data_IF_191432962176
#
_entry.id   IF_191432962176
#
_cell.length_a   1.000
_cell.length_b   1.000
_cell.length_c   1.000
_cell.angle_alpha   90.00
_cell.angle_beta   90.00
_cell.angle_gamma   90.00
#
_symmetry.space_group_name_H-M   'P 1'
#
loop_
_entity.id
_entity.type
_entity.pdbx_description
1 polymer ?
#
# COMPACT_ATOMS: atom_id res chain seq x y z
N UNK A 1 -3.12 -16.11 -13.81
CA UNK A 1 -2.49 -15.37 -12.56
C UNK A 1 -3.28 -15.70 -10.83
N UNK A 2 -2.49 -16.84 -10.70
CA UNK A 2 -2.88 -17.76 -8.71
C UNK A 2 -3.40 -16.61 -7.75
N UNK A 3 -4.58 -16.68 -7.00
CA UNK A 3 -4.82 -15.81 -6.10
C UNK A 3 -4.96 -16.00 -4.78
N UNK A 4 -4.19 -14.86 -4.52
CA UNK A 4 -3.96 -14.36 -3.09
C UNK A 4 -5.54 -14.04 -2.95
N UNK A 5 -5.89 -14.40 -1.93
CA UNK A 5 -7.76 -14.36 -1.99
C UNK A 5 -8.41 -14.89 -0.45
N UNK A 6 -9.38 -14.66 -0.35
CA UNK A 6 -10.50 -14.81 0.79
C UNK A 6 -11.32 -16.22 0.23
N UNK A 7 -11.19 -17.04 1.09
CA UNK A 7 -11.79 -18.50 0.74
C UNK A 7 -13.08 -18.87 1.76
N UNK A 8 -14.43 -18.52 1.44
CA UNK A 8 -15.26 -18.88 2.20
C UNK A 8 -15.88 -20.24 1.92
N UNK A 9 -15.95 -21.02 2.69
CA UNK A 9 -16.23 -22.87 2.30
C UNK A 9 -17.75 -22.50 3.11
N UNK A 10 -18.91 -22.66 2.73
CA UNK A 10 -20.27 -22.90 2.86
C UNK A 10 -21.25 -24.44 2.80
N UNK A 11 -21.85 -24.76 3.76
CA UNK A 11 -22.96 -25.72 3.83
C UNK A 11 -24.43 -25.61 3.99
N UNK A 12 -25.15 -25.82 2.86
CA UNK A 12 -26.53 -25.37 3.48
C UNK A 12 -26.77 -23.86 3.43
N UNK A 13 -25.88 -22.88 2.77
CA UNK A 13 -25.92 -21.63 2.89
C UNK A 13 -25.59 -21.12 3.79
N UNK A 14 -25.10 -21.90 5.03
CA UNK A 14 -24.13 -21.00 6.51
C UNK A 14 -22.52 -21.97 6.07
N UNK A 15 -21.84 -20.47 6.57
CA UNK A 15 -20.77 -20.34 6.41
C UNK A 15 -20.04 -22.10 7.57
N UNK A 16 -19.02 -22.16 7.16
CA UNK A 16 -18.79 -23.38 8.17
C UNK A 16 -17.35 -22.98 8.49
N UNK A 17 -16.51 -22.61 7.50
CA UNK A 17 -15.13 -21.82 7.88
C UNK A 17 -15.02 -21.07 6.73
N UNK A 18 -13.46 -19.83 6.70
CA UNK A 18 -13.00 -19.08 5.96
C UNK A 18 -11.70 -19.09 6.22
N UNK A 19 -10.78 -19.04 5.05
CA UNK A 19 -9.35 -18.85 4.95
C UNK A 19 -8.94 -17.48 4.04
N UNK A 20 -7.72 -17.31 4.39
CA UNK A 20 -7.02 -16.13 3.58
C UNK A 20 -5.87 -16.79 3.08
N UNK A 21 -5.66 -17.15 1.33
CA UNK A 21 -4.84 -18.31 0.81
C UNK A 21 -3.74 -16.99 0.48
N UNK A 22 -2.73 -16.37 0.83
CA UNK A 22 -1.27 -15.95 0.08
C UNK A 22 -0.62 -17.34 -0.78
N UNK A 23 -0.61 -16.31 -2.10
CA UNK A 23 0.20 -17.18 -3.58
C UNK A 23 1.39 -17.81 -2.71
N UNK A 24 1.69 -18.47 -2.81
CA UNK A 24 3.04 -19.53 -2.97
C UNK A 24 3.18 -20.08 -4.27
N UNK A 25 4.66 -20.26 -4.79
CA UNK A 25 4.65 -20.70 -6.27
C UNK A 25 4.55 -22.06 -6.00
N UNK A 26 4.47 -22.95 -4.55
CA UNK A 26 4.73 -24.09 -4.43
C UNK A 26 3.21 -24.63 -3.80
N UNK A 27 2.72 -23.56 -3.48
CA UNK A 27 1.76 -23.87 -1.97
C UNK A 27 0.42 -22.71 -2.72
N UNK A 28 -1.04 -23.65 -3.56
CA UNK A 28 -1.78 -22.55 -3.86
C UNK A 28 -3.28 -23.23 -3.55
N UNK A 29 -2.94 -24.37 -2.40
CA UNK A 29 -3.85 -24.93 -1.91
C UNK A 29 -4.35 -25.01 -0.59
N UNK A 30 -5.80 -24.94 -0.89
CA UNK A 30 -6.48 -25.02 0.82
C UNK A 30 -7.12 -25.66 1.29
N UNK A 31 -6.75 -26.09 2.68
CA UNK A 31 -6.96 -27.33 3.29
C UNK A 31 -8.46 -26.87 4.32
N UNK A 32 -9.61 -27.93 4.51
CA UNK A 32 -10.23 -27.64 5.18
C UNK A 32 -10.44 -29.22 6.07
N UNK A 33 -10.67 -29.45 6.87
CA UNK A 33 -10.30 -30.72 7.77
C UNK A 33 -11.92 -30.56 8.40
N UNK A 34 -11.87 -32.09 9.15
CA UNK A 34 -12.99 -32.49 9.87
C UNK A 34 -14.30 -32.30 9.25
N UNK A 35 -14.44 -32.46 8.15
CA UNK A 35 -15.99 -31.70 7.12
C UNK A 35 -16.73 -33.27 7.60
N UNK A 36 -17.96 -32.69 7.39
CA UNK A 36 -19.35 -33.91 7.14
C UNK A 36 -19.33 -34.15 5.46
N UNK A 37 -19.79 -35.67 5.31
CA UNK A 37 -20.10 -35.47 4.36
C UNK A 37 -21.05 -34.56 4.14
N UNK A 38 -21.14 -34.27 2.35
CA UNK A 38 -22.37 -33.26 1.94
C UNK A 38 -21.90 -32.33 0.89
N UNK A 39 -22.73 -31.99 -0.51
CA UNK A 39 -22.39 -30.89 -0.71
C UNK A 39 -22.01 -29.57 0.17
N UNK A 40 -20.80 -28.54 -0.81
CA UNK A 40 -20.12 -27.76 0.52
C UNK A 40 -20.01 -26.93 -1.33
N UNK A 41 -19.95 -25.56 -0.99
CA UNK A 41 -20.05 -24.15 -1.79
C UNK A 41 -18.58 -23.57 -1.24
N UNK A 42 -17.98 -23.55 -1.80
CA UNK A 42 -16.65 -22.36 -2.06
C UNK A 42 -16.63 -21.45 -2.78
N UNK A 43 -16.52 -20.43 -2.17
CA UNK A 43 -16.35 -19.01 -2.62
C UNK A 43 -15.15 -18.61 -2.18
N UNK A 44 -14.60 -17.97 -3.18
CA UNK A 44 -12.97 -16.95 -3.45
C UNK A 44 -13.55 -15.73 -3.81
N UNK A 45 -12.88 -14.78 -2.61
CA UNK A 45 -12.89 -12.98 -2.93
C UNK A 45 -11.62 -13.04 -2.95
N UNK A 46 -11.17 -12.02 -4.26
CA UNK A 46 -10.38 -10.81 -4.17
C UNK A 46 -10.71 -9.58 -4.62
N UNK A 47 -10.36 -8.48 -4.12
CA UNK A 47 -10.64 -7.54 -4.71
C UNK A 47 -9.93 -6.91 -5.90
N UNK A 48 -10.62 -6.48 -7.34
CA UNK A 48 -9.85 -6.06 -8.27
C UNK A 48 -10.39 -7.23 -9.42
N UNK A 49 -10.90 -8.85 -9.17
CA UNK A 49 -11.10 -9.85 -9.64
C UNK A 49 -12.20 -10.04 -9.44
N UNK A 50 -12.81 -10.96 -10.74
CA UNK A 50 -14.18 -11.81 -10.50
C UNK A 50 -14.32 -12.55 -9.38
N UNK A 51 -15.36 -12.54 -8.29
CA UNK A 51 -15.67 -13.68 -7.23
C UNK A 51 -15.82 -14.71 -8.48
N UNK A 52 -15.00 -16.02 -7.45
CA UNK A 52 -15.71 -17.58 -8.19
C UNK A 52 -16.18 -18.46 -7.28
N UNK A 53 -17.13 -19.14 -7.71
CA UNK A 53 -18.04 -19.89 -7.12
C UNK A 53 -17.65 -21.45 -7.30
N UNK A 54 -17.26 -22.44 -6.59
CA UNK A 54 -16.92 -23.49 -6.55
C UNK A 54 -17.75 -25.01 -6.15
N UNK A 55 -18.55 -25.66 -6.45
CA UNK A 55 -19.11 -26.60 -5.74
C UNK A 55 -18.42 -28.04 -5.47
N UNK A 56 -18.11 -28.18 -5.07
CA UNK A 56 -17.16 -29.51 -4.47
C UNK A 56 -18.58 -30.67 -3.18
N UNK A 57 -18.48 -32.13 -4.16
CA UNK A 57 -19.16 -33.21 -3.16
C UNK A 57 -17.95 -34.00 -2.41
N UNK A 58 -18.16 -33.87 -0.98
CA UNK A 58 -17.55 -34.67 -0.11
C UNK A 58 -18.41 -35.92 0.54
N UNK A 59 -17.13 -37.33 0.38
CA UNK A 59 -17.61 -38.05 1.17
C UNK A 59 -17.22 -37.94 2.65
N UNK A 60 -17.58 -39.15 3.35
CA UNK A 60 -17.42 -38.96 4.87
C UNK A 60 -16.15 -39.46 4.81
N UNK A 61 -15.27 -38.21 5.74
CA UNK A 61 -13.49 -38.21 5.84
C UNK A 61 -12.56 -37.75 5.01
N UNK A 62 -13.26 -36.95 4.25
CA UNK A 62 -12.53 -36.48 3.34
C UNK A 62 -12.20 -35.04 3.42
N UNK A 63 -11.22 -34.95 3.30
CA UNK A 63 -10.76 -33.35 3.41
C UNK A 63 -10.96 -32.70 2.28
N UNK A 64 -11.18 -31.39 2.15
CA UNK A 64 -11.24 -30.56 1.06
C UNK A 64 -10.03 -30.08 0.50
N UNK A 65 -9.49 -30.38 -0.48
CA UNK A 65 -8.51 -29.75 -0.78
C UNK A 65 -8.54 -29.63 -2.58
N UNK A 66 -8.53 -28.24 -3.36
CA UNK A 66 -8.31 -27.79 -4.84
C UNK A 66 -7.14 -27.98 -4.34
N UNK A 67 -6.42 -28.51 -5.89
CA UNK A 67 -5.24 -28.94 -5.67
C UNK A 67 -4.48 -28.49 -7.04
N UNK A 68 -5.99 -28.14 -8.17
CA UNK A 68 -6.17 -26.97 -9.04
C UNK A 68 -6.03 -25.37 -8.47
N UNK A 69 -5.70 -24.42 -8.84
CA UNK A 69 -5.61 -23.14 -8.38
C UNK A 69 -7.38 -22.65 -8.73
N UNK A 70 -7.59 -21.70 -8.27
CA UNK A 70 -8.87 -21.10 -8.48
C UNK A 70 -7.80 -20.50 -9.34
N UNK A 71 -8.21 -19.66 -10.54
CA UNK A 71 -8.02 -18.56 -11.36
C UNK A 71 -9.13 -17.31 -11.64
N UNK A 72 -9.47 -16.58 -10.76
CA UNK A 72 -9.61 -15.35 -10.96
C UNK A 72 -9.39 -14.72 -12.01
N UNK A 73 -10.16 -13.92 -12.80
CA UNK A 73 -10.45 -13.01 -13.99
C UNK A 73 -10.29 -11.41 -13.59
N UNK A 74 -9.64 -10.73 -14.51
CA UNK A 74 -9.23 -9.90 -14.04
C UNK A 74 -10.71 -8.97 -14.48
N UNK A 75 -10.77 -7.47 -13.78
CA UNK A 75 -12.23 -7.10 -13.80
C UNK A 75 -11.27 -5.86 -15.10
N UNK A 76 -11.95 -5.86 -15.88
CA UNK A 76 -11.74 -4.46 -16.85
C UNK A 76 -12.52 -3.63 -16.67
N UNK A 77 -11.31 -3.14 -15.59
CA UNK A 77 -11.64 -1.24 -15.18
C UNK A 77 -10.46 -0.70 -15.46
N UNK A 78 -10.84 0.78 -15.86
CA UNK A 78 -9.03 1.95 -15.80
C UNK A 78 -8.88 1.91 -14.65
N UNK A 79 -7.28 1.30 -14.53
CA UNK A 79 -6.46 1.60 -13.33
C UNK A 79 -6.09 3.02 -13.24
N UNK A 80 -6.14 3.28 -11.83
CA UNK A 80 -4.80 4.84 -11.71
C UNK A 80 -3.94 4.19 -11.34
N UNK A 81 -2.55 4.42 -11.27
CA UNK A 81 -1.36 4.25 -11.26
C UNK A 81 -0.74 5.15 -10.11
N UNK A 82 -0.58 4.59 -8.91
CA UNK A 82 -0.09 5.64 -7.71
C UNK A 82 1.38 6.18 -7.73
N UNK A 83 2.18 7.12 -7.24
CA UNK A 83 3.05 7.10 -6.98
C UNK A 83 2.80 7.90 -5.31
N UNK A 84 4.14 7.52 -4.20
CA UNK A 84 4.03 7.21 -2.62
C UNK A 84 5.69 7.41 -2.89
N UNK A 85 5.75 7.76 -1.56
CA UNK A 85 6.91 8.36 -1.29
C UNK A 85 7.00 7.57 0.01
N UNK A 86 8.09 6.52 0.50
CA UNK A 86 7.69 5.37 1.83
C UNK A 86 8.93 6.06 2.32
N UNK A 87 9.00 6.50 3.78
CA UNK A 87 10.19 6.47 4.32
C UNK A 87 10.32 5.42 5.41
N UNK A 88 11.28 4.46 5.27
CA UNK A 88 12.09 3.50 5.85
C UNK A 88 12.78 4.17 7.28
N UNK A 89 12.41 3.38 8.07
CA UNK A 89 12.29 4.26 9.93
C UNK A 89 13.83 3.36 10.74
N UNK A 90 14.46 2.41 9.81
CA UNK A 90 15.96 1.92 10.05
C UNK A 90 17.03 2.43 9.90
N UNK A 91 16.57 3.73 8.96
CA UNK A 91 17.40 4.76 9.11
C UNK A 91 17.50 5.58 10.53
N UNK A 92 18.55 6.03 11.53
CA UNK A 92 18.52 6.57 13.07
C UNK A 92 17.51 8.18 12.52
N UNK A 93 17.83 8.80 11.35
CA UNK A 93 17.90 10.04 11.00
C UNK A 93 15.88 10.15 10.83
N UNK A 94 15.63 9.15 9.73
CA UNK A 94 14.29 8.94 9.84
C UNK A 94 13.32 8.46 10.52
N UNK A 95 14.08 7.26 11.78
CA UNK A 95 13.26 7.06 13.16
C UNK A 95 12.42 8.23 13.18
N UNK A 96 13.12 9.24 13.38
CA UNK A 96 12.53 10.55 14.17
C UNK A 96 11.16 11.23 13.10
N UNK A 97 9.86 11.05 13.95
CA UNK A 97 8.79 11.34 13.49
C UNK A 97 8.70 12.74 13.19
N UNK A 98 9.25 14.12 13.98
CA UNK A 98 9.84 15.12 13.71
C UNK A 98 10.31 15.02 11.87
N UNK A 99 11.97 14.56 11.85
CA UNK A 99 12.18 14.39 10.67
C UNK A 99 11.32 14.10 9.35
N UNK A 100 10.37 12.93 9.66
CA UNK A 100 9.63 12.53 8.73
C UNK A 100 8.45 13.56 8.69
N UNK A 101 7.70 14.24 9.51
CA UNK A 101 6.82 15.28 9.43
C UNK A 101 7.76 16.53 8.91
N UNK A 102 8.63 17.09 8.77
CA UNK A 102 9.12 18.25 8.02
C UNK A 102 9.06 17.68 6.93
N UNK A 103 9.69 16.81 6.19
CA UNK A 103 9.66 16.16 5.15
C UNK A 103 8.02 16.06 3.84
N UNK A 104 7.27 15.55 5.39
CA UNK A 104 5.63 15.64 4.90
C UNK A 104 4.73 16.85 4.23
N UNK A 105 5.72 17.76 4.84
CA UNK A 105 5.10 19.25 5.43
C UNK A 105 5.73 20.24 4.17
N UNK A 106 6.49 19.87 4.05
CA UNK A 106 7.81 20.81 3.08
C UNK A 106 7.51 20.49 1.80
N UNK A 107 7.34 19.19 1.44
CA UNK A 107 7.25 18.55 -0.37
C UNK A 107 5.78 19.35 -0.74
N UNK A 108 6.01 20.02 -2.18
CA UNK A 108 4.83 20.86 -2.70
C UNK A 108 4.67 19.69 -3.84
N UNK A 109 3.24 19.17 -3.61
CA UNK A 109 3.41 18.79 -4.21
C UNK A 109 2.42 18.89 -5.75
N UNK A 110 1.73 20.74 -5.68
CA UNK A 110 1.85 21.01 -6.94
C UNK A 110 2.74 20.83 -8.09
N UNK A 111 3.53 21.62 -7.72
CA UNK A 111 4.87 21.78 -8.14
C UNK A 111 5.53 19.99 -9.07
N UNK A 112 5.58 19.11 -8.12
CA UNK A 112 5.83 17.54 -8.60
C UNK A 112 4.73 17.35 -9.67
N UNK A 113 3.22 17.48 -9.09
CA UNK A 113 2.64 17.37 -10.61
C UNK A 113 2.49 17.77 -11.96
N UNK A 114 3.03 19.46 -11.67
CA UNK A 114 3.49 20.33 -12.39
C UNK A 114 4.58 19.76 -13.37
N UNK A 115 5.94 18.80 -12.70
CA UNK A 115 6.40 18.45 -13.27
C UNK A 115 6.64 16.83 -14.25
N UNK A 116 5.63 16.15 -13.58
CA UNK A 116 5.13 14.62 -13.71
C UNK A 116 4.50 14.69 -15.06
N UNK A 117 3.48 16.40 -14.88
CA UNK A 117 2.71 16.68 -16.25
C UNK A 117 3.71 16.94 -17.52
N UNK A 118 4.78 17.65 -17.77
CA UNK A 118 5.73 17.82 -18.29
C UNK A 118 6.30 17.34 -19.15
N UNK A 119 6.76 16.02 -18.06
CA UNK A 119 7.63 14.66 -18.22
C UNK A 119 6.65 13.62 -19.07
N UNK A 120 5.50 13.59 -18.64
CA UNK A 120 4.37 12.34 -19.21
C UNK A 120 3.60 12.89 -20.35
N UNK A 121 3.37 13.77 -20.73
CA UNK A 121 2.22 14.14 -21.37
C UNK A 121 1.37 14.26 -21.72
N UNK A 122 0.80 14.52 -22.43
CA UNK A 122 -1.35 14.73 -22.49
C UNK A 122 -1.84 13.40 -23.07
N UNK A 123 -1.08 12.52 -22.40
CA UNK A 123 -1.30 11.05 -22.80
C UNK A 123 -1.92 10.76 -21.11
N UNK A 124 -1.46 11.24 -20.56
CA UNK A 124 -2.03 11.00 -18.99
C UNK A 124 -2.45 11.99 -18.25
N UNK A 125 -3.53 11.69 -17.43
CA UNK A 125 -4.19 12.65 -16.74
C UNK A 125 -3.72 11.91 -15.14
N UNK A 126 -3.24 13.31 -14.43
CA UNK A 126 -2.56 13.69 -13.26
C UNK A 126 -3.01 14.19 -12.04
N UNK A 127 -3.39 13.26 -11.25
CA UNK A 127 -3.51 14.85 -9.73
C UNK A 127 -3.33 14.26 -8.50
N UNK A 128 -2.73 15.39 -7.69
CA UNK A 128 -2.82 14.88 -5.78
C UNK A 128 -3.89 13.92 -5.67
N UNK A 129 -2.61 12.63 -4.77
CA UNK A 129 -3.22 11.93 -4.21
C UNK A 129 -3.07 12.15 -2.83
N UNK A 130 -4.88 11.90 -2.58
CA UNK A 130 -5.11 12.31 -1.08
C UNK A 130 -5.07 11.37 -0.04
N UNK A 131 -4.90 9.76 -0.35
CA UNK A 131 -4.55 9.07 0.28
C UNK A 131 -3.64 7.77 -0.41
N UNK A 132 -3.38 6.89 -0.06
CA UNK A 132 -3.05 5.23 -0.65
C UNK A 132 -4.02 4.91 -1.67
N UNK A 133 -5.38 4.77 -1.11
CA UNK A 133 -6.35 4.44 -2.04
C UNK A 133 -6.99 5.65 -3.09
N UNK A 134 -6.83 5.05 -4.41
CA UNK A 134 -7.51 5.95 -5.53
C UNK A 134 -8.58 5.42 -5.86
N UNK A 135 -9.58 6.45 -6.49
CA UNK A 135 -10.40 6.69 -7.11
C UNK A 135 -11.00 5.27 -7.97
N UNK A 136 -10.32 4.95 -8.37
CA UNK A 136 -10.93 3.94 -9.37
C UNK A 136 -10.69 2.52 -8.35
N UNK A 137 -10.18 2.17 -7.01
CA UNK A 137 -10.42 1.43 -6.24
C UNK A 137 -11.32 0.89 -5.38
N UNK A 138 -11.65 -0.14 -5.27
CA UNK A 138 -13.32 -0.61 -4.15
C UNK A 138 -12.57 0.01 -2.84
N UNK A 139 -14.05 0.53 -2.53
CA UNK A 139 -13.87 1.25 -0.85
C UNK A 139 -13.17 2.18 -1.24
N UNK A 140 -12.79 2.82 -2.09
CA UNK A 140 -12.47 4.34 -2.04
C UNK A 140 -13.43 5.66 -1.48
N UNK A 141 -13.31 5.91 -0.43
CA UNK A 141 -14.08 7.34 -0.22
C UNK A 141 -13.17 8.54 -0.27
N UNK A 142 -13.99 9.73 -0.88
CA UNK A 142 -13.38 10.94 -0.57
C UNK A 142 -13.14 11.73 0.65
N UNK A 143 -12.01 10.84 1.10
CA UNK A 143 -11.36 11.39 2.67
C UNK A 143 -10.00 12.03 2.42
N UNK A 144 -10.06 13.19 2.92
CA UNK A 144 -8.52 14.50 2.84
C UNK A 144 -7.78 13.45 3.98
N UNK A 145 -6.84 12.72 3.76
CA UNK A 145 -5.82 12.10 4.29
C UNK A 145 -4.49 13.48 4.15
N UNK A 146 -3.90 14.15 3.06
CA UNK A 146 -3.20 14.73 2.88
C UNK A 146 -2.16 14.83 4.32
N UNK A 147 -1.29 15.32 4.33
CA UNK A 147 -0.15 16.33 5.06
C UNK A 147 -0.42 17.36 3.90
N UNK A 148 -0.66 19.09 4.59
CA UNK A 148 -0.91 20.16 3.45
C UNK A 148 0.72 20.31 3.60
N UNK A 149 1.50 20.77 2.09
CA UNK A 149 2.29 22.11 2.43
C UNK A 149 2.28 22.73 3.00
N UNK A 150 3.12 23.21 4.20
CA UNK A 150 3.12 24.31 5.48
C UNK A 150 4.61 24.32 5.72
N UNK A 151 5.55 25.46 5.06
CA UNK A 151 6.61 25.47 5.41
C UNK A 151 6.46 26.10 6.82
N UNK A 152 5.92 26.77 7.50
CA UNK A 152 6.33 27.01 8.82
C UNK A 152 6.03 26.08 10.04
N UNK A 153 4.53 24.70 9.43
CA UNK A 153 4.72 23.50 10.39
C UNK A 153 5.71 22.71 10.36
N UNK A 154 6.48 22.93 9.10
CA UNK A 154 7.79 21.96 9.05
C UNK A 154 9.02 22.67 9.63
N UNK A 155 9.05 24.00 9.74
CA UNK A 155 9.32 24.46 10.96
C UNK A 155 9.64 24.29 12.12
N UNK A 156 8.67 24.49 12.10
CA UNK A 156 8.03 24.23 14.02
C UNK A 156 8.62 22.59 14.15
N UNK A 157 8.07 21.55 13.25
CA UNK A 157 8.95 20.01 13.49
C UNK A 157 10.27 20.40 13.21
N UNK A 158 11.60 20.82 12.89
CA UNK A 158 12.79 21.11 13.00
C UNK A 158 13.19 21.51 14.20
N UNK A 159 12.65 22.37 14.83
CA UNK A 159 12.90 23.03 16.42
C UNK A 159 12.71 21.92 17.69
N UNK A 160 11.57 21.14 17.17
CA UNK A 160 11.45 20.35 17.75
C UNK A 160 12.15 18.71 18.04
N UNK A 161 12.64 18.94 16.33
CA UNK A 161 13.83 17.63 16.28
C UNK A 161 14.98 17.26 17.22
N UNK A 162 15.20 16.14 17.62
CA UNK A 162 16.13 15.55 18.46
C UNK A 162 17.43 15.92 17.50
N UNK A 163 17.19 15.92 16.03
CA UNK A 163 18.68 15.86 15.39
C UNK A 163 19.02 17.61 14.81
N UNK A 164 19.81 18.08 15.64
CA UNK A 164 20.41 19.60 15.61
C UNK A 164 21.34 19.72 14.30
N UNK A 165 21.88 18.76 13.94
CA UNK A 165 23.00 19.00 12.96
C UNK A 165 21.97 18.75 11.45
N UNK A 166 22.47 19.00 10.34
CA UNK A 166 22.20 18.81 8.63
C UNK A 166 22.10 17.18 8.87
N UNK A 167 20.58 16.92 8.23
CA UNK A 167 20.48 15.55 7.84
C UNK A 167 20.59 14.83 6.44
N UNK A 168 20.83 14.22 5.69
CA UNK A 168 21.17 13.97 4.68
C UNK A 168 20.66 12.24 4.48
N UNK A 169 19.75 12.46 3.52
CA UNK A 169 19.00 11.52 3.24
C UNK A 169 19.05 10.99 1.45
N UNK A 170 19.26 9.63 1.40
CA UNK A 170 19.49 9.75 0.14
C UNK A 170 17.82 9.31 -0.64
N UNK A 171 17.08 9.33 -1.80
CA UNK A 171 16.11 9.15 -2.01
C UNK A 171 15.90 8.53 -3.30
N UNK A 172 15.49 7.24 -3.55
CA UNK A 172 15.69 6.18 -4.23
C UNK A 172 14.58 6.11 -5.53
N UNK A 173 14.83 6.00 -6.69
CA UNK A 173 14.01 5.56 -8.07
C UNK A 173 14.42 4.89 -8.74
N UNK A 174 13.51 3.81 -9.36
CA UNK A 174 14.07 2.98 -10.56
C UNK A 174 13.85 3.30 -11.87
N UNK A 175 14.96 3.38 -12.28
CA UNK A 175 15.58 3.94 -13.81
C UNK A 175 14.09 3.42 -15.04
N UNK A 176 13.29 2.18 -14.63
CA UNK A 176 12.34 1.65 -15.00
C UNK A 176 11.13 2.57 -15.55
N UNK A 177 11.33 3.32 -14.65
CA UNK A 177 9.97 3.79 -14.23
C UNK A 177 9.49 5.24 -15.13
N UNK A 178 8.59 5.68 -15.78
CA UNK A 178 8.60 7.07 -16.91
C UNK A 178 7.76 8.30 -15.77
N UNK A 179 8.47 7.80 -14.62
CA UNK A 179 8.08 9.32 -13.42
C UNK A 179 8.83 9.68 -12.12
N UNK A 180 9.04 8.13 -11.30
CA UNK A 180 9.38 8.33 -9.99
C UNK A 180 10.79 8.99 -9.86
N UNK A 181 11.33 8.99 -11.34
CA UNK A 181 12.87 9.96 -11.20
C UNK A 181 12.26 11.34 -11.44
N UNK A 182 11.74 11.57 -12.22
CA UNK A 182 11.35 13.18 -12.35
C UNK A 182 10.39 13.56 -10.50
N UNK A 183 9.88 12.37 -9.92
CA UNK A 183 9.38 12.94 -8.51
C UNK A 183 10.33 13.16 -7.52
N UNK A 184 11.52 12.45 -7.81
CA UNK A 184 13.00 12.20 -6.96
C UNK A 184 13.91 13.45 -7.18
N UNK A 185 14.05 14.33 -8.37
CA UNK A 185 14.31 14.96 -8.51
C UNK A 185 13.97 16.10 -8.14
N UNK A 186 12.61 16.62 -8.25
CA UNK A 186 11.80 17.62 -7.73
C UNK A 186 11.56 17.64 -6.06
N UNK A 187 11.65 16.53 -5.74
CA UNK A 187 11.61 16.40 -4.03
C UNK A 187 12.80 16.85 -3.44
N UNK A 188 14.28 16.79 -4.24
CA UNK A 188 15.56 17.03 -4.31
C UNK A 188 15.64 18.65 -4.00
N UNK A 189 15.45 19.29 -5.88
CA UNK A 189 15.63 20.57 -5.88
C UNK A 189 14.59 21.48 -4.91
N UNK A 190 13.41 20.84 -4.68
CA UNK A 190 12.54 21.75 -3.50
C UNK A 190 13.56 21.55 -2.24
N UNK A 191 13.84 20.42 -1.66
CA UNK A 191 14.79 20.75 -0.14
C UNK A 191 16.09 21.24 -0.78
N UNK A 192 16.87 20.98 -1.69
CA UNK A 192 17.77 22.42 -1.97
C UNK A 192 17.99 23.67 -1.94
N UNK A 193 16.29 24.22 -2.09
CA UNK A 193 15.87 25.40 -2.18
C UNK A 193 15.47 25.72 -0.62
N UNK A 194 14.93 25.01 0.18
CA UNK A 194 14.58 25.15 1.32
C UNK A 194 15.64 24.61 2.67
N UNK A 195 16.75 25.29 2.42
CA UNK A 195 18.14 25.56 3.20
C UNK A 195 17.72 25.44 4.77
N UNK A 196 16.93 25.89 4.87
CA UNK A 196 16.55 26.70 6.64
C UNK A 196 16.27 25.47 7.33
N UNK A 197 15.77 23.92 6.77
CA UNK A 197 14.92 22.89 7.29
C UNK A 197 16.53 22.11 7.51
N UNK A 198 17.94 21.97 7.05
CA UNK A 198 19.03 21.44 7.35
C UNK A 198 18.80 20.14 6.97
N UNK A 199 17.78 20.22 5.68
CA UNK A 199 17.41 18.73 5.01
C UNK A 199 17.65 18.65 4.14
N UNK A 200 19.03 17.50 3.29
CA UNK A 200 19.69 17.39 1.94
C UNK A 200 18.99 16.22 1.77
N UNK A 201 18.09 15.86 0.46
CA UNK A 201 18.33 15.14 -0.41
C UNK A 201 19.29 14.48 -1.24
N UNK A 202 19.71 13.08 -1.72
CA UNK A 202 20.59 12.65 -2.66
C UNK A 202 19.47 12.01 -3.86
N UNK A 203 19.48 12.32 -4.74
CA UNK A 203 18.40 11.03 -5.83
C UNK A 203 19.42 10.32 -6.05
N UNK A 204 18.93 9.28 -6.08
CA UNK A 204 19.43 7.70 -6.79
C UNK A 204 18.73 6.80 -7.64
N UNK A 205 19.31 7.00 -8.39
CA UNK A 205 18.12 6.40 -9.69
C UNK A 205 19.03 4.96 -9.67
N UNK A 206 18.63 3.78 -8.99
CA UNK A 206 18.85 2.35 -9.70
C UNK A 206 18.11 1.50 -10.32
N UNK A 207 19.10 0.41 -10.63
CA UNK A 207 17.73 -0.61 -11.65
C UNK A 207 16.76 -1.17 -10.60
N UNK A 208 15.72 -2.13 -11.42
CA UNK A 208 14.60 -2.90 -10.39
C UNK A 208 15.38 -3.78 -9.78
N UNK A 209 16.31 -4.69 -9.25
CA UNK A 209 16.35 -5.57 -8.87
C UNK A 209 17.46 -5.15 -7.37
N UNK A 210 18.26 -3.99 -7.84
CA UNK A 210 18.42 -3.52 -6.48
C UNK A 210 17.12 -2.30 -6.15
N UNK A 211 16.55 -1.90 -6.63
CA UNK A 211 15.61 -0.98 -5.74
C UNK A 211 15.31 -1.43 -5.05
N UNK A 212 14.47 -3.25 -5.64
CA UNK A 212 13.86 -4.06 -4.69
C UNK A 212 14.33 -4.83 -3.07
N UNK A 213 15.54 -4.32 -3.42
CA UNK A 213 16.91 -5.05 -2.27
C UNK A 213 16.96 -3.46 -0.96
N UNK A 214 16.44 -2.32 -1.35
CA UNK A 214 16.77 -1.14 -0.94
C UNK A 214 15.70 -0.82 0.34
N UNK A 215 16.10 -0.69 1.61
CA UNK A 215 15.35 -0.68 2.70
C UNK A 215 15.78 0.93 3.16
N UNK A 216 15.24 2.49 2.27
CA UNK A 216 15.46 3.58 2.10
C UNK A 216 14.21 3.95 1.45
N UNK A 217 14.25 5.69 1.82
CA UNK A 217 13.40 6.66 1.44
C UNK A 217 13.33 6.47 -0.15
N UNK A 218 12.10 5.65 -0.79
CA UNK A 218 11.85 5.00 -1.88
C UNK A 218 10.32 5.52 -2.27
N UNK A 219 10.38 6.11 -3.71
CA UNK A 219 9.31 6.44 -4.28
C UNK A 219 8.60 5.23 -5.09
N UNK A 220 7.70 4.26 -4.63
CA UNK A 220 7.18 3.36 -4.86
C UNK A 220 6.09 3.76 -5.37
N UNK A 221 5.77 3.19 -6.41
CA UNK A 221 3.97 3.12 -7.28
C UNK A 221 3.50 1.68 -7.08
N UNK A 222 2.96 1.88 -5.83
CA UNK A 222 2.09 0.80 -5.69
C UNK A 222 0.51 0.30 -6.41
N UNK A 223 0.71 -0.35 -7.24
CA UNK A 223 -0.24 -0.51 -7.94
C UNK A 223 -1.41 -1.49 -7.21
N UNK A 224 -2.58 -0.73 -6.97
CA UNK A 224 -3.42 -1.85 -6.23
C UNK A 224 -3.24 -1.27 -4.87
N UNK A 225 -4.98 -1.55 -4.19
CA UNK A 225 -4.95 -1.82 -2.62
C UNK A 225 -5.86 -2.59 -2.30
N UNK A 226 -5.03 -3.62 -1.30
CA UNK A 226 -5.88 -4.78 -0.75
C UNK A 226 -5.12 -4.75 0.03
N UNK A 227 -5.52 -5.48 1.31
CA UNK A 227 -4.52 -5.56 2.51
C UNK A 227 -3.32 -6.17 2.77
N UNK A 228 -3.01 -6.58 1.13
CA UNK A 228 -1.31 -7.25 0.68
C UNK A 228 -1.04 -5.58 0.62
N UNK A 229 -1.23 -4.97 0.00
CA UNK A 229 -0.35 -3.47 -0.57
C UNK A 229 -0.42 -2.98 1.19
N UNK A 230 -1.52 -2.65 2.22
CA UNK A 230 -1.09 -1.84 3.03
C UNK A 230 -0.36 -3.08 3.90
N UNK A 231 0.17 -4.12 4.10
CA UNK A 231 0.70 -5.01 4.82
C UNK A 231 2.03 -4.75 3.87
N UNK A 232 2.20 -4.79 2.81
CA UNK A 232 4.21 -4.36 2.37
C UNK A 232 4.50 -2.77 2.62
N UNK A 233 3.38 -2.18 2.67
CA UNK A 233 4.29 -0.56 3.66
C UNK A 233 4.13 -1.09 4.93
N UNK A 234 3.51 -1.76 6.10
CA UNK A 234 3.60 -2.47 7.12
C UNK A 234 4.39 -2.79 7.58
N UNK A 235 5.05 -3.86 6.85
CA UNK A 235 6.37 -4.82 6.86
C UNK A 235 7.28 -4.30 6.22
N UNK A 236 7.36 -3.33 5.20
CA UNK A 236 8.68 -2.71 4.95
C UNK A 236 9.09 -1.92 5.76
N UNK A 237 8.27 -1.15 6.22
CA UNK A 237 9.04 -0.36 7.40
C UNK A 237 9.21 -0.70 9.39
N UNK A 238 8.88 -1.79 9.21
CA UNK A 238 8.37 -2.38 10.46
C UNK A 238 7.80 -2.29 11.48
N UNK A 239 6.51 -1.76 11.24
CA UNK A 239 5.43 -1.55 12.29
C UNK A 239 4.07 -2.64 12.32
N UNK A 240 4.76 -3.63 12.38
CA UNK A 240 3.63 -5.25 12.32
C UNK A 240 3.24 -5.19 14.35
N UNK A 241 4.15 -4.93 15.06
CA UNK A 241 3.50 -4.83 16.34
C UNK A 241 3.16 -3.44 16.80
N UNK A 242 2.87 -2.44 15.85
CA UNK A 242 2.68 -0.92 16.55
C UNK A 242 1.26 -1.42 16.67
N UNK A 243 0.49 -0.26 17.50
CA UNK A 243 -1.18 -0.68 18.07
C UNK A 243 -1.75 0.46 17.47
N UNK A 244 -3.16 -0.28 17.30
CA UNK A 244 -4.09 1.09 17.35
C UNK A 244 -5.47 0.17 17.68
N UNK A 245 -6.34 0.95 18.86
CA UNK A 245 -7.27 0.73 19.71
C UNK A 245 -7.28 -0.44 20.28
N UNK A 246 -5.54 -0.77 20.66
CA UNK A 246 -5.17 -2.08 21.44
C UNK A 246 -4.90 -3.65 20.65
N UNK A 247 -5.43 -3.35 19.06
CA UNK A 247 -4.66 -4.67 18.62
C UNK A 247 -3.60 -4.04 17.33
N UNK A 248 -2.55 -5.37 17.38
CA UNK A 248 -1.30 -4.56 16.58
C UNK A 248 -2.05 -4.40 14.88
N UNK A 249 -0.68 -3.57 13.90
CA UNK A 249 -1.06 -3.51 12.59
C UNK A 249 -1.62 -4.91 12.02
N UNK A 250 -0.47 -6.04 12.03
CA UNK A 250 -0.25 -7.14 11.62
C UNK A 250 -2.05 -7.82 12.40
N UNK A 251 -2.82 -8.00 13.64
CA UNK A 251 -3.75 -8.44 13.51
C UNK A 251 -5.06 -7.45 12.60
N UNK A 252 -4.76 -6.43 12.71
CA UNK A 252 -5.67 -5.50 11.92
C UNK A 252 -5.95 -6.15 10.36
N UNK A 253 -4.54 -6.15 9.28
CA UNK A 253 -4.18 -6.24 8.33
C UNK A 253 -5.35 -7.65 7.88
N UNK A 254 -5.14 -8.96 8.92
CA UNK A 254 -4.91 -10.48 9.10
C UNK A 254 -6.62 -10.35 9.08
N UNK A 255 -6.97 -9.71 9.98
CA UNK A 255 -8.67 -9.41 10.00
C UNK A 255 -9.28 -8.79 8.64
N UNK A 256 -8.58 -7.69 8.12
CA UNK A 256 -9.15 -7.51 6.83
C UNK A 256 -9.21 -7.99 5.60
N UNK A 257 -7.75 -9.28 5.82
CA UNK A 257 -7.72 -10.29 4.63
C UNK A 257 -9.05 -11.48 4.86
N UNK A 258 -9.26 -11.56 6.23
CA UNK A 258 -10.69 -12.44 6.27
C UNK A 258 -12.26 -11.67 6.29
N UNK A 259 -12.10 -10.49 5.75
CA UNK A 259 -13.32 -10.16 5.34
C UNK A 259 -13.21 -9.37 3.85
N UNK A 260 -12.23 -10.16 2.94
CA UNK A 260 -12.57 -9.32 1.28
C UNK A 260 -13.97 -9.47 1.18
N UNK A 261 -14.76 -10.51 1.56
CA UNK A 261 -16.51 -10.51 1.08
C UNK A 261 -17.16 -9.14 1.43
N UNK A 262 -16.77 -8.22 2.45
CA UNK A 262 -17.23 -7.13 2.88
C UNK A 262 -16.76 -5.88 2.67
N UNK A 263 -16.25 -5.09 1.97
CA UNK A 263 -15.43 -3.77 1.39
C UNK A 263 -15.59 -2.89 2.95
N UNK A 264 -16.90 -2.43 3.39
CA UNK A 264 -17.45 -1.82 4.19
C UNK A 264 -16.63 -2.00 5.47
N UNK A 265 -16.02 -3.40 6.01
CA UNK A 265 -15.79 -4.00 6.75
C UNK A 265 -14.20 -4.07 6.81
N UNK A 266 -13.94 -4.58 5.44
CA UNK A 266 -12.10 -3.73 5.28
C UNK A 266 -12.00 -2.59 5.61
N UNK A 267 -12.88 -1.60 4.68
CA UNK A 267 -11.83 -0.37 4.84
C UNK A 267 -12.28 0.40 6.46
N UNK A 268 -13.35 0.01 7.42
CA UNK A 268 -13.42 0.51 8.82
C UNK A 268 -11.97 -0.34 9.09
N UNK A 269 -11.41 -1.59 8.85
CA UNK A 269 -9.93 -1.78 9.66
C UNK A 269 -8.85 -1.56 8.70
N UNK A 270 -8.87 -0.94 7.79
CA UNK A 270 -7.35 -0.42 6.74
C UNK A 270 -7.80 1.22 7.05
N UNK A 271 -8.84 1.63 6.96
CA UNK A 271 -8.61 2.92 7.42
C UNK A 271 -8.00 3.97 8.50
N UNK A 272 -7.83 3.32 9.48
CA UNK A 272 -7.26 3.91 10.90
C UNK A 272 -5.46 3.45 10.62
N UNK A 273 -4.94 2.37 9.94
CA UNK A 273 -4.14 2.15 9.76
C UNK A 273 -3.05 2.58 8.34
N UNK A 274 -4.23 3.11 7.66
CA UNK A 274 -3.70 4.34 6.27
C UNK A 274 -3.63 6.16 7.20
N UNK A 275 -4.47 6.03 7.86
CA UNK A 275 -4.62 7.71 8.86
C UNK A 275 -2.95 6.95 9.51
N UNK A 276 -2.63 6.19 9.90
CA UNK A 276 -1.60 5.91 10.92
C UNK A 276 -0.42 6.46 10.39
N UNK A 277 -0.33 5.38 9.22
CA UNK A 277 0.85 5.53 8.10
C UNK A 277 1.21 7.01 7.53
N UNK A 278 -0.03 7.83 7.12
CA UNK A 278 0.36 8.87 6.88
C UNK A 278 0.20 10.02 7.81
N UNK A 279 -0.31 10.04 9.08
CA UNK A 279 -0.28 11.34 9.86
C UNK A 279 1.45 11.22 10.38
N UNK A 280 1.93 9.80 10.76
CA UNK A 280 3.36 9.79 11.35
C UNK A 280 4.05 9.83 10.31
N UNK A 281 4.31 10.16 9.10
CA UNK A 281 5.20 10.75 7.61
C UNK A 281 5.66 9.41 7.34
N UNK A 282 5.33 7.79 7.68
CA UNK A 282 5.48 6.93 7.14
C UNK A 282 5.30 6.97 5.64
N UNK A 283 4.52 7.28 5.16
CA UNK A 283 4.51 7.28 4.05
C UNK A 283 3.22 8.21 3.57
N UNK A 284 3.97 9.06 2.10
CA UNK A 284 3.30 10.10 1.84
C UNK A 284 2.42 9.80 0.18
N UNK A 285 1.62 10.15 0.37
CA UNK A 285 0.95 10.10 -1.05
C UNK A 285 1.04 11.09 -2.24
N UNK A 286 1.53 11.10 -3.15
CA UNK A 286 1.99 12.11 -4.12
C UNK A 286 0.96 12.39 -4.84
N UNK A 287 0.69 11.20 -6.06
CA UNK A 287 0.18 11.78 -7.16
C UNK A 287 -0.42 10.38 -7.24
N UNK A 288 -1.39 10.12 -8.15
CA UNK A 288 -1.83 9.39 -8.78
C UNK A 288 -2.37 9.75 -10.59
N UNK A 289 -2.42 8.83 -10.75
CA UNK A 289 -2.08 8.82 -12.82
C UNK A 289 -3.35 8.06 -13.19
N UNK A 290 -3.89 8.15 -14.71
CA UNK A 290 -4.30 7.72 -15.72
C UNK A 290 -3.90 7.68 -17.06
N UNK A 291 -3.74 6.44 -17.72
CA UNK A 291 -3.48 6.51 -18.93
C UNK A 291 -4.98 6.95 -20.11
N UNK A 292 -4.98 7.62 -21.05
CA UNK A 292 -6.09 7.95 -21.83
C UNK A 292 -6.38 7.28 -22.93
#
# INVERSE_FOLDING_TARGET
MTTNGLVVLEKNNSEVDRQYIEYDEDNTSFHFDGLESGEYTVYVYNFNLENEEVKVQLNEGEDLSLSDPIVLEQLDKKRALETTLIMDIDEDEIADENIRLIIASAINKEAIIEKMDEHMGDDFEIEISKRLLTPTRFGFEDIDLTIDYNLEQAKEYREESEFVNEVNIDIFANEESNHRDVVAEEIESQFNDLEQLDINFNTRIVDWENFIELNSVSIIGITGYTPIFIETYVNQIDLNDKKIDGRTLEEIIDLAKLNQDNIDKVMELLLPVEKFLIDGGYVIPIAYYYEN
#
